data_IF_208565863129
#
_entry.id   IF_208565863129
#
_cell.length_a   1.000
_cell.length_b   1.000
_cell.length_c   1.000
_cell.angle_alpha   90.00
_cell.angle_beta   90.00
_cell.angle_gamma   90.00
#
_symmetry.space_group_name_H-M   'P 1'
#
loop_
_entity.id
_entity.type
_entity.pdbx_description
1 polymer ?
#
# COMPACT_ATOMS: atom_id res chain seq x y z
N UNK A 1 1.76 10.72 -24.68
CA UNK A 1 2.83 10.80 -23.69
C UNK A 1 1.34 11.32 -22.86
N UNK A 2 0.18 10.19 -22.90
CA UNK A 2 0.46 8.75 -21.82
C UNK A 2 -0.19 9.43 -20.31
N UNK A 3 -1.04 10.18 -20.40
CA UNK A 3 -1.96 9.58 -18.98
C UNK A 3 -2.36 8.44 -18.96
N UNK A 4 -1.36 7.87 -18.08
CA UNK A 4 -1.45 6.58 -17.39
C UNK A 4 -3.11 6.00 -17.03
N UNK A 5 -3.54 5.15 -17.42
CA UNK A 5 -5.35 4.36 -17.34
C UNK A 5 -5.33 4.94 -15.68
N UNK A 6 -4.25 4.36 -15.05
CA UNK A 6 -4.62 4.47 -13.76
C UNK A 6 -4.83 5.86 -13.17
N UNK A 7 -3.72 6.89 -13.13
CA UNK A 7 -4.11 8.31 -13.59
C UNK A 7 -4.95 8.61 -13.61
N UNK A 8 -6.06 8.34 -15.19
CA UNK A 8 -7.47 8.43 -15.48
C UNK A 8 -8.06 8.24 -14.43
N UNK A 9 -7.78 7.27 -13.92
CA UNK A 9 -9.11 6.06 -13.18
C UNK A 9 -9.26 7.25 -11.48
N UNK A 10 -7.81 7.28 -11.33
CA UNK A 10 -7.76 8.42 -10.27
C UNK A 10 -8.35 10.03 -10.43
N UNK A 11 -8.18 10.52 -11.72
CA UNK A 11 -9.07 11.72 -11.80
C UNK A 11 -10.71 11.57 -11.92
N UNK A 12 -11.11 10.33 -12.32
CA UNK A 12 -12.79 9.93 -12.30
C UNK A 12 -13.16 9.92 -10.62
N UNK A 13 -11.89 9.36 -9.89
CA UNK A 13 -12.32 9.34 -8.36
C UNK A 13 -12.64 10.78 -7.87
N UNK A 14 -11.40 10.59 -7.63
CA UNK A 14 -10.98 12.19 -6.43
C UNK A 14 -10.57 14.01 -7.61
N UNK A 15 -10.89 14.00 -8.77
CA UNK A 15 -10.53 15.33 -9.54
C UNK A 15 -11.81 16.18 -9.20
N UNK A 16 -12.09 17.19 -9.69
CA UNK A 16 -13.26 18.14 -9.55
C UNK A 16 -14.44 17.49 -10.78
N UNK A 17 -15.51 18.15 -10.23
CA UNK A 17 -16.77 17.79 -11.41
C UNK A 17 -16.48 17.97 -12.68
N UNK A 18 -15.14 19.23 -13.15
CA UNK A 18 -15.05 18.75 -14.41
C UNK A 18 -14.36 18.24 -15.18
N UNK A 19 -13.44 17.84 -14.10
CA UNK A 19 -12.29 16.68 -14.65
C UNK A 19 -12.36 15.60 -14.89
N UNK A 20 -13.65 14.74 -14.03
CA UNK A 20 -14.63 13.84 -13.83
C UNK A 20 -14.94 13.37 -15.06
N UNK A 21 -15.73 14.51 -15.39
CA UNK A 21 -16.84 14.61 -16.45
C UNK A 21 -15.73 14.09 -18.22
N UNK A 22 -14.42 14.97 -17.64
CA UNK A 22 -13.40 15.17 -18.98
C UNK A 22 -12.65 13.84 -18.83
N UNK A 23 -12.41 13.39 -17.82
CA UNK A 23 -11.44 11.91 -17.24
C UNK A 23 -12.34 10.28 -17.84
N UNK A 24 -13.88 10.59 -17.89
CA UNK A 24 -14.91 9.84 -17.84
C UNK A 24 -15.15 9.72 -19.50
N UNK A 25 -15.20 10.98 -20.17
CA UNK A 25 -14.66 10.85 -21.89
C UNK A 25 -14.06 10.07 -22.72
N UNK A 26 -12.55 10.54 -21.80
CA UNK A 26 -11.20 10.28 -22.75
C UNK A 26 -11.41 8.78 -22.46
N UNK A 27 -11.20 8.01 -21.30
CA UNK A 27 -11.39 6.71 -20.72
C UNK A 27 -12.66 5.89 -21.85
N UNK A 28 -13.41 6.60 -22.16
CA UNK A 28 -14.44 5.65 -23.13
C UNK A 28 -13.99 5.40 -24.06
N UNK A 29 -12.92 6.68 -24.70
CA UNK A 29 -12.42 6.13 -25.85
C UNK A 29 -11.11 5.00 -25.73
N UNK A 30 -10.44 5.32 -24.89
CA UNK A 30 -9.64 4.27 -24.82
C UNK A 30 -9.41 2.92 -24.34
N UNK A 31 -10.86 2.54 -23.50
CA UNK A 31 -11.41 1.07 -23.35
C UNK A 31 -11.70 0.61 -24.60
N UNK A 32 -12.30 1.41 -25.82
CA UNK A 32 -12.31 0.98 -27.09
C UNK A 32 -11.34 0.09 -28.39
N UNK A 33 -10.24 0.66 -27.47
CA UNK A 33 -8.92 -0.14 -27.60
C UNK A 33 -7.89 0.86 -27.73
N UNK A 34 -7.09 1.13 -26.97
CA UNK A 34 -5.86 2.23 -26.46
C UNK A 34 -5.06 2.13 -27.80
N UNK A 35 -4.59 0.55 -28.83
CA UNK A 35 -3.74 0.63 -29.69
C UNK A 35 -4.45 1.19 -31.01
N UNK A 36 -5.67 1.16 -31.04
CA UNK A 36 -6.70 1.27 -32.31
C UNK A 36 -6.51 2.77 -32.48
N UNK A 37 -6.70 3.99 -30.85
CA UNK A 37 -6.77 5.04 -30.48
C UNK A 37 -5.27 5.90 -30.77
N UNK A 38 -4.29 5.18 -30.73
CA UNK A 38 -3.03 5.52 -30.54
C UNK A 38 -2.76 5.28 -31.83
N UNK A 39 -3.07 4.24 -33.01
CA UNK A 39 -2.58 4.20 -34.24
C UNK A 39 -3.52 5.23 -35.37
N UNK A 40 -4.39 5.44 -34.96
CA UNK A 40 -5.81 6.36 -35.86
C UNK A 40 -4.48 8.18 -35.08
N UNK A 41 -4.36 8.01 -34.22
CA UNK A 41 -3.90 9.69 -34.31
C UNK A 41 -2.70 9.88 -34.69
N UNK A 42 -1.64 8.93 -34.78
CA UNK A 42 -0.03 8.52 -35.53
C UNK A 42 -0.56 9.00 -36.91
N UNK A 43 -1.25 7.85 -37.20
CA UNK A 43 -1.63 8.17 -38.85
C UNK A 43 -2.10 9.34 -39.04
N UNK A 44 -3.23 10.09 -38.19
CA UNK A 44 -3.69 11.08 -38.50
C UNK A 44 -2.74 12.39 -38.98
N UNK A 45 -2.01 12.21 -37.82
CA UNK A 45 -0.37 13.33 -37.77
C UNK A 45 0.44 13.00 -38.97
N UNK A 46 1.40 11.71 -39.21
CA UNK A 46 1.48 11.30 -40.33
C UNK A 46 0.64 12.11 -41.95
N UNK A 47 -0.51 11.70 -42.01
CA UNK A 47 -1.41 12.35 -43.06
C UNK A 47 -1.05 14.57 -43.15
N UNK A 48 -1.27 14.50 -42.05
CA UNK A 48 -1.12 16.46 -42.11
C UNK A 48 0.70 16.68 -42.50
N UNK A 49 1.28 16.19 -41.71
CA UNK A 49 2.40 16.20 -41.78
C UNK A 49 3.25 16.07 -43.28
N UNK A 50 2.86 15.28 -43.90
CA UNK A 50 2.76 14.85 -45.60
C UNK A 50 2.45 15.54 -46.07
N UNK A 51 0.76 15.94 -46.13
CA UNK A 51 0.13 17.03 -46.99
C UNK A 51 0.59 18.20 -46.75
N UNK A 52 0.92 18.81 -45.74
CA UNK A 52 1.56 20.52 -45.90
C UNK A 52 2.82 20.74 -46.81
N UNK A 53 3.57 19.75 -46.68
CA UNK A 53 4.81 19.80 -47.95
C UNK A 53 3.96 19.83 -49.34
N UNK A 54 3.61 18.52 -49.30
CA UNK A 54 2.84 18.74 -50.94
C UNK A 54 2.33 19.64 -51.33
N UNK A 55 1.06 20.47 -50.78
CA UNK A 55 0.55 21.42 -50.94
C UNK A 55 1.46 22.70 -50.89
N UNK A 56 2.29 22.92 -50.33
CA UNK A 56 3.25 23.92 -50.17
C UNK A 56 4.75 23.83 -51.25
N UNK A 57 4.39 22.87 -51.88
CA UNK A 57 5.56 22.34 -53.33
C UNK A 57 4.97 23.06 -54.13
N UNK A 58 3.41 22.72 -54.24
CA UNK A 58 2.61 22.98 -55.12
C UNK A 58 2.20 24.34 -55.62
N UNK A 59 2.30 25.38 -54.52
CA UNK A 59 2.01 26.72 -54.14
C UNK A 59 3.43 27.61 -54.44
N UNK A 60 4.63 27.16 -53.96
CA UNK A 60 5.42 28.30 -54.30
C UNK A 60 6.65 27.95 -55.04
N UNK A 61 5.86 26.92 -55.63
CA UNK A 61 6.54 26.83 -57.43
C UNK A 61 7.75 25.75 -57.19
N UNK A 62 7.69 25.26 -56.24
CA UNK A 62 8.71 23.84 -56.09
C UNK A 62 10.27 23.85 -55.45
N UNK A 63 10.52 23.20 -55.19
CA UNK A 63 12.22 23.67 -54.68
C UNK A 63 12.65 23.23 -52.95
N UNK A 64 13.78 23.60 -52.43
CA UNK A 64 14.48 23.62 -51.67
C UNK A 64 13.66 24.57 -50.63
N UNK A 65 13.35 25.38 -50.75
CA UNK A 65 12.17 26.67 -49.99
C UNK A 65 11.28 26.59 -49.64
N UNK A 66 10.64 25.56 -50.56
CA UNK A 66 9.23 24.95 -50.00
C UNK A 66 9.00 23.84 -49.06
N UNK A 67 10.14 23.04 -49.30
CA UNK A 67 11.01 21.81 -48.33
C UNK A 67 11.13 22.45 -46.36
N UNK A 68 12.17 23.91 -46.74
CA UNK A 68 12.59 24.40 -45.42
C UNK A 68 10.95 25.33 -44.76
N UNK A 69 10.32 25.76 -45.71
CA UNK A 69 9.29 26.75 -45.15
C UNK A 69 8.41 25.93 -44.78
N UNK A 70 7.96 24.35 -45.08
CA UNK A 70 7.11 24.00 -44.61
C UNK A 70 7.35 22.96 -43.38
N UNK A 71 8.79 22.53 -43.04
CA UNK A 71 9.55 21.98 -41.98
C UNK A 71 9.36 22.85 -40.98
N UNK A 72 9.49 24.52 -41.34
CA UNK A 72 9.74 25.45 -39.70
C UNK A 72 8.35 25.43 -39.62
N UNK A 73 7.13 25.34 -40.02
CA UNK A 73 5.47 25.31 -40.29
C UNK A 73 5.28 24.35 -39.45
N UNK A 74 5.86 22.81 -39.80
CA UNK A 74 5.07 22.09 -38.85
C UNK A 74 5.49 21.90 -37.80
N UNK A 75 6.70 22.15 -37.25
CA UNK A 75 7.72 21.95 -35.93
C UNK A 75 7.31 22.89 -35.14
N UNK A 76 6.89 24.24 -35.71
CA UNK A 76 6.68 25.45 -34.65
C UNK A 76 5.06 25.35 -34.55
N UNK A 77 4.15 25.46 -35.83
CA UNK A 77 3.15 25.57 -35.38
C UNK A 77 2.10 24.19 -35.44
N UNK A 78 2.55 22.88 -35.70
CA UNK A 78 1.75 21.37 -35.93
C UNK A 78 2.38 20.87 -34.72
N UNK A 79 3.68 21.09 -34.21
CA UNK A 79 3.98 20.41 -33.18
C UNK A 79 4.74 20.75 -32.39
N UNK A 80 5.00 21.92 -31.67
CA UNK A 80 6.02 21.97 -30.69
C UNK A 80 4.78 23.33 -29.59
N UNK A 81 4.01 23.85 -30.63
CA UNK A 81 2.74 25.04 -29.57
C UNK A 81 2.08 23.53 -29.04
N UNK A 82 1.44 23.05 -30.45
CA UNK A 82 0.14 22.30 -29.80
C UNK A 82 0.64 20.91 -28.64
N UNK A 83 1.87 20.20 -28.87
CA UNK A 83 2.32 19.65 -27.91
C UNK A 83 2.46 20.34 -26.20
N UNK A 84 3.24 21.21 -26.66
CA UNK A 84 3.51 21.94 -25.19
C UNK A 84 2.10 22.50 -24.23
N UNK A 85 0.85 22.83 -25.14
CA UNK A 85 -0.31 23.18 -24.31
C UNK A 85 -1.23 22.22 -24.04
N UNK A 86 -0.91 20.87 -24.69
CA UNK A 86 -1.42 19.44 -24.30
C UNK A 86 -0.44 19.10 -22.93
N UNK A 87 0.53 19.08 -23.03
CA UNK A 87 1.45 18.79 -21.33
C UNK A 87 0.51 19.21 -20.32
N UNK A 88 -0.38 20.93 -20.36
CA UNK A 88 -0.64 21.18 -19.05
C UNK A 88 -2.31 21.22 -19.31
N UNK A 89 -2.96 21.00 -20.41
CA UNK A 89 -4.21 20.88 -20.29
C UNK A 89 -5.14 19.64 -21.38
N UNK A 90 -3.86 19.14 -21.51
CA UNK A 90 -4.42 17.65 -22.32
C UNK A 90 -5.72 17.18 -21.72
N UNK A 91 -6.14 16.95 -20.85
CA UNK A 91 -7.11 16.28 -20.17
C UNK A 91 -8.51 16.79 -20.87
N UNK A 92 -8.56 17.98 -21.11
CA UNK A 92 -9.91 19.15 -21.07
C UNK A 92 -9.81 19.12 -22.63
N UNK A 93 -7.98 19.45 -23.45
CA UNK A 93 -8.21 19.03 -24.96
C UNK A 93 -8.80 17.98 -25.49
N UNK A 94 -8.21 16.88 -24.90
CA UNK A 94 -8.56 15.39 -25.35
C UNK A 94 -10.38 15.29 -25.41
N UNK A 95 -10.98 15.48 -23.64
CA UNK A 95 -12.43 15.36 -23.47
C UNK A 95 -13.28 16.46 -24.53
N UNK A 96 -12.90 17.69 -24.97
CA UNK A 96 -13.08 18.57 -25.73
C UNK A 96 -13.61 17.64 -27.68
N UNK A 97 -12.37 17.45 -27.75
CA UNK A 97 -11.79 16.50 -28.89
C UNK A 97 -12.56 15.21 -29.38
N UNK A 98 -12.71 14.69 -27.86
CA UNK A 98 -13.05 13.29 -27.94
C UNK A 98 -14.04 13.09 -28.90
N UNK A 99 -15.02 13.21 -29.59
CA UNK A 99 -16.13 13.23 -30.53
C UNK A 99 -15.01 13.26 -32.16
N UNK A 100 -14.33 13.96 -32.21
CA UNK A 100 -13.79 14.31 -33.23
C UNK A 100 -12.95 13.17 -33.72
N UNK A 101 -12.12 12.44 -32.37
CA UNK A 101 -11.20 11.72 -32.61
C UNK A 101 -11.83 10.03 -33.26
N UNK A 102 -13.27 10.16 -32.27
CA UNK A 102 -13.91 8.87 -32.74
C UNK A 102 -14.53 8.80 -34.15
N UNK A 103 -14.95 9.66 -34.86
CA UNK A 103 -15.16 9.96 -36.05
C UNK A 103 -14.25 9.70 -37.30
N UNK A 104 -12.63 10.03 -36.73
CA UNK A 104 -11.26 10.11 -37.43
C UNK A 104 -11.16 8.51 -37.14
N UNK A 105 -11.59 7.80 -35.96
CA UNK A 105 -11.30 6.12 -35.60
C UNK A 105 -11.84 5.83 -37.16
N UNK A 106 -13.33 5.65 -37.15
CA UNK A 106 -14.22 5.34 -37.94
C UNK A 106 -13.76 5.21 -39.40
N UNK A 107 -13.36 6.95 -39.63
CA UNK A 107 -12.51 7.01 -40.78
C UNK A 107 -11.34 6.37 -41.37
N UNK A 108 -10.11 6.06 -40.32
CA UNK A 108 -9.27 6.02 -40.50
C UNK A 108 -9.02 4.07 -40.18
N UNK A 109 -10.64 3.39 -39.95
CA UNK A 109 -10.67 1.91 -39.39
C UNK A 109 -9.67 0.76 -40.18
N UNK A 110 -10.02 1.00 -41.53
CA UNK A 110 -9.38 -0.21 -42.42
C UNK A 110 -8.17 0.05 -42.62
N UNK A 111 -7.29 1.05 -42.14
CA UNK A 111 -6.07 0.95 -42.05
C UNK A 111 -5.50 1.03 -40.83
N UNK A 112 -6.46 1.58 -39.57
CA UNK A 112 -5.72 1.64 -38.12
C UNK A 112 -6.21 0.26 -37.61
N UNK A 113 -7.05 -0.41 -37.62
CA UNK A 113 -7.97 -1.72 -36.76
C UNK A 113 -6.31 -2.60 -37.31
N UNK A 114 -6.27 -3.01 -38.10
CA UNK A 114 -5.42 -4.20 -38.71
C UNK A 114 -4.07 -3.74 -37.97
N UNK A 115 -3.84 -2.65 -38.18
CA UNK A 115 -2.29 -2.32 -37.53
C UNK A 115 -2.16 -2.49 -36.48
N UNK A 116 -3.74 -1.74 -35.79
CA UNK A 116 -3.61 -1.76 -33.91
C UNK A 116 -3.42 -3.24 -33.59
N UNK A 117 -4.18 -4.49 -34.27
CA UNK A 117 -4.02 -5.32 -33.90
C UNK A 117 -2.94 -6.44 -33.82
N UNK A 118 -1.99 -5.96 -35.19
CA UNK A 118 -0.71 -6.57 -35.31
C UNK A 118 -0.07 -5.80 -33.83
N UNK A 119 -0.32 -4.72 -33.41
CA UNK A 119 0.24 -3.78 -32.57
C UNK A 119 -0.27 -4.74 -31.10
N UNK A 120 -1.51 -5.14 -31.11
CA UNK A 120 -2.14 -6.11 -29.80
C UNK A 120 -1.21 -7.46 -29.80
N UNK A 121 -1.37 -7.72 -30.73
CA UNK A 121 -0.82 -9.47 -31.47
C UNK A 121 0.75 -9.59 -30.73
N UNK A 122 1.84 -8.54 -31.18
CA UNK A 122 3.10 -8.44 -31.10
C UNK A 122 3.87 -8.00 -29.10
N UNK A 123 3.04 -6.92 -29.04
CA UNK A 123 3.14 -6.16 -27.64
C UNK A 123 2.44 -6.48 -26.45
N UNK A 124 1.29 -7.44 -26.43
CA UNK A 124 0.60 -8.25 -25.29
C UNK A 124 -0.44 -7.01 -25.03
N UNK A 125 -1.49 -7.46 -24.52
CA UNK A 125 -2.39 -6.75 -23.43
C UNK A 125 -1.80 -5.72 -22.28
N UNK A 126 -1.35 -4.64 -22.76
CA UNK A 126 -1.16 -3.64 -21.66
C UNK A 126 -1.91 -3.82 -20.23
N UNK A 127 -1.44 -4.61 -19.11
CA UNK A 127 -2.10 -4.81 -18.22
C UNK A 127 -2.14 -3.60 -17.39
N UNK A 128 -2.60 -2.72 -16.35
CA UNK A 128 -2.19 -1.50 -16.02
C UNK A 128 -1.34 -1.82 -15.49
N UNK A 129 -0.43 -0.70 -15.25
CA UNK A 129 0.79 -0.66 -14.06
C UNK A 129 0.43 -0.76 -12.96
N UNK A 130 0.57 -2.04 -12.53
CA UNK A 130 0.59 -2.81 -10.80
C UNK A 130 1.92 -2.09 -10.51
N UNK A 131 1.45 -1.17 -9.47
CA UNK A 131 2.91 -0.46 -8.75
C UNK A 131 3.34 -1.60 -7.80
N UNK A 132 4.89 -2.27 -7.98
CA UNK A 132 5.48 -3.23 -6.89
C UNK A 132 5.34 -2.38 -5.80
N UNK A 133 5.39 -3.17 -4.38
CA UNK A 133 5.70 -2.41 -2.97
C UNK A 133 6.70 -1.23 -2.79
N UNK A 134 7.73 -1.50 -3.89
CA UNK A 134 8.62 -0.47 -3.62
C UNK A 134 7.78 0.92 -4.66
N UNK A 135 7.49 0.70 -5.81
CA UNK A 135 6.76 1.53 -6.19
C UNK A 135 5.98 2.62 -5.41
N UNK A 136 4.67 1.69 -4.44
CA UNK A 136 3.95 2.28 -4.06
C UNK A 136 4.74 2.81 -2.77
N UNK A 137 5.38 2.29 -2.44
CA UNK A 137 6.18 3.17 -1.20
C UNK A 137 7.25 4.05 -1.86
N UNK A 138 7.93 4.18 -2.81
CA UNK A 138 8.47 5.45 -3.58
C UNK A 138 7.33 6.26 -3.99
N UNK A 139 6.37 6.27 -4.40
CA UNK A 139 5.15 7.24 -4.58
C UNK A 139 4.68 8.21 -3.44
N UNK A 140 4.86 7.19 -2.43
CA UNK A 140 4.02 8.07 -1.03
C UNK A 140 5.41 9.02 -0.46
N UNK A 141 6.61 8.38 0.00
CA UNK A 141 7.84 9.69 -0.27
C UNK A 141 7.96 11.03 -1.11
N UNK A 142 7.69 10.43 -2.51
CA UNK A 142 7.29 11.62 -3.24
C UNK A 142 6.06 12.66 -3.48
N UNK A 143 5.07 12.33 -2.47
CA UNK A 143 4.12 12.79 -1.93
C UNK A 143 4.30 14.00 -0.26
N UNK A 144 5.45 13.21 0.12
CA UNK A 144 6.70 13.93 0.84
C UNK A 144 6.45 15.33 0.16
N UNK A 145 8.11 15.11 -0.40
CA UNK A 145 8.63 16.30 -0.82
C UNK A 145 8.16 17.64 -1.67
N UNK A 146 7.05 16.81 -2.40
CA UNK A 146 5.79 17.97 -3.51
C UNK A 146 4.89 18.48 -3.25
N UNK A 147 4.59 18.45 -1.77
CA UNK A 147 3.49 18.81 -1.32
C UNK A 147 3.62 20.75 -1.23
N UNK A 148 3.28 21.24 -2.42
CA UNK A 148 2.89 22.43 -3.20
C UNK A 148 1.83 22.65 -2.13
N UNK A 149 1.08 23.63 -1.16
CA UNK A 149 -0.16 23.88 -0.59
C UNK A 149 -0.66 23.30 0.39
N UNK A 150 -0.02 22.23 0.88
CA UNK A 150 -0.47 21.56 2.94
C UNK A 150 -1.29 20.20 2.02
N UNK A 151 -0.82 19.88 1.11
CA UNK A 151 -2.18 18.52 0.46
C UNK A 151 -0.66 17.79 0.15
N UNK A 152 0.11 17.57 0.85
CA UNK A 152 1.41 16.63 1.21
C UNK A 152 1.04 15.69 2.09
N UNK A 153 2.01 14.36 2.21
CA UNK A 153 1.75 13.66 3.60
C UNK A 153 2.46 14.09 4.35
N UNK A 154 2.49 14.33 5.66
CA UNK A 154 3.44 14.54 6.75
C UNK A 154 4.61 13.24 6.55
N UNK A 155 5.28 13.77 7.52
CA UNK A 155 6.52 12.58 7.48
C UNK A 155 6.03 11.70 8.73
N UNK A 156 5.10 11.37 9.65
CA UNK A 156 4.45 10.43 10.33
C UNK A 156 4.04 9.82 9.51
N UNK A 157 2.77 10.18 8.38
CA UNK A 157 2.06 9.85 7.68
C UNK A 157 2.75 8.95 6.24
N UNK A 158 3.81 9.41 6.12
CA UNK A 158 4.81 8.61 5.33
C UNK A 158 5.11 7.57 5.88
N UNK A 159 5.61 7.28 7.09
CA UNK A 159 5.98 6.33 7.94
C UNK A 159 5.35 5.39 8.32
N UNK A 160 3.76 6.00 8.78
CA UNK A 160 3.01 4.69 9.00
C UNK A 160 2.70 3.95 7.71
N UNK A 161 2.40 5.23 6.54
CA UNK A 161 1.94 3.82 5.23
C UNK A 161 3.20 3.02 5.06
N UNK A 162 4.34 3.39 5.20
CA UNK A 162 5.74 2.50 4.84
C UNK A 162 5.28 1.58 5.92
N UNK A 163 5.27 1.62 6.52
CA UNK A 163 4.84 0.31 8.10
C UNK A 163 3.55 -0.46 7.75
N UNK A 164 2.76 0.63 7.21
CA UNK A 164 1.96 -0.60 6.62
C UNK A 164 1.99 -1.71 5.52
N UNK A 165 2.80 -1.31 4.69
CA UNK A 165 2.97 -2.02 3.30
C UNK A 165 3.82 -2.78 3.71
N UNK A 166 5.01 -3.10 4.61
CA UNK A 166 6.03 -3.59 5.07
C UNK A 166 5.55 -4.55 6.06
N UNK A 167 3.90 -4.48 7.04
CA UNK A 167 3.40 -4.97 8.11
C UNK A 167 3.63 -6.83 7.22
N UNK A 168 2.73 -6.92 6.19
CA UNK A 168 2.32 -7.84 5.76
C UNK A 168 3.53 -8.95 5.32
N UNK A 169 4.30 -8.61 5.11
CA UNK A 169 5.92 -9.72 4.99
C UNK A 169 6.85 -9.55 5.98
N UNK A 170 6.42 -8.75 7.53
CA UNK A 170 7.16 -9.22 8.33
C UNK A 170 6.57 -9.77 9.19
N UNK A 171 7.28 -11.10 9.27
CA UNK A 171 7.13 -12.22 10.37
C UNK A 171 6.89 -11.58 11.66
N UNK A 172 5.78 -12.73 12.59
CA UNK A 172 5.72 -12.31 14.10
C UNK A 172 7.08 -12.62 15.08
N UNK A 173 7.82 -13.38 14.64
CA UNK A 173 9.17 -13.45 15.06
C UNK A 173 10.40 -12.72 15.30
N UNK A 174 10.06 -11.27 14.36
CA UNK A 174 10.91 -10.04 14.29
C UNK A 174 10.30 -8.98 15.66
N UNK A 175 9.10 -9.25 15.82
CA UNK A 175 8.24 -8.66 16.28
C UNK A 175 8.30 -8.84 18.15
N UNK A 176 8.19 -9.92 18.43
CA UNK A 176 7.78 -10.61 19.29
C UNK A 176 8.37 -10.31 20.01
N UNK A 177 8.22 -10.41 21.84
CA UNK A 177 9.44 -10.72 23.03
C UNK A 177 10.14 -11.94 23.40
N UNK A 178 10.80 -12.18 22.95
CA UNK A 178 11.72 -13.30 23.39
C UNK A 178 11.05 -14.26 24.65
N UNK A 179 10.95 -15.01 24.72
CA UNK A 179 10.79 -15.99 25.81
C UNK A 179 11.45 -16.40 27.38
N UNK A 180 12.83 -15.34 27.06
CA UNK A 180 13.74 -15.01 28.19
C UNK A 180 13.31 -14.23 29.07
N UNK A 181 12.88 -13.06 27.96
CA UNK A 181 12.58 -11.44 28.49
C UNK A 181 11.20 -11.80 29.29
N UNK A 182 10.06 -12.60 28.72
CA UNK A 182 8.68 -12.45 29.26
C UNK A 182 8.76 -13.28 30.97
N UNK A 183 7.99 -12.15 31.45
CA UNK A 183 7.51 -12.25 32.82
C UNK A 183 7.07 -13.86 33.26
N UNK A 184 7.03 -14.99 33.54
CA UNK A 184 6.27 -16.35 33.16
C UNK A 184 6.26 -16.74 34.80
N UNK A 185 5.00 -17.81 35.30
CA UNK A 185 5.14 -18.91 36.17
C UNK A 185 4.76 -19.48 36.01
N UNK A 186 5.26 -20.71 37.16
CA UNK A 186 4.42 -21.99 36.86
C UNK A 186 3.11 -22.58 37.59
N UNK A 187 2.85 -23.19 37.38
CA UNK A 187 1.27 -23.38 37.70
C UNK A 187 0.81 -23.86 38.82
N UNK A 188 1.53 -24.60 39.49
CA UNK A 188 2.18 -24.57 40.90
C UNK A 188 2.68 -23.49 42.07
N UNK A 189 2.98 -22.17 41.16
CA UNK A 189 3.57 -21.20 42.09
C UNK A 189 2.04 -20.88 43.36
N UNK A 190 2.84 -20.73 44.10
CA UNK A 190 1.88 -20.06 45.32
C UNK A 190 1.35 -18.25 45.29
N UNK A 191 0.09 -18.15 45.03
CA UNK A 191 0.22 -16.84 45.52
C UNK A 191 -0.42 -16.11 46.72
N UNK A 192 1.46 -15.76 47.47
CA UNK A 192 1.71 -15.53 48.78
C UNK A 192 1.73 -14.03 48.40
N UNK A 193 1.51 -13.31 49.12
CA UNK A 193 1.86 -11.38 49.48
C UNK A 193 3.26 -11.15 48.92
N UNK A 194 4.47 -11.89 48.75
CA UNK A 194 5.29 -11.41 48.01
C UNK A 194 5.31 -11.82 46.54
N UNK A 195 4.72 -13.05 45.94
CA UNK A 195 4.33 -13.29 44.49
C UNK A 195 3.53 -12.26 44.23
N UNK A 196 2.41 -11.59 44.82
CA UNK A 196 1.46 -10.71 44.21
C UNK A 196 1.92 -9.31 44.46
N UNK A 197 2.85 -8.84 45.61
CA UNK A 197 3.36 -7.54 45.35
C UNK A 197 4.54 -7.45 43.94
N UNK A 198 4.96 -8.74 43.99
CA UNK A 198 5.91 -9.02 42.72
C UNK A 198 5.27 -8.83 41.41
N UNK A 199 3.80 -9.14 41.09
CA UNK A 199 3.17 -9.17 40.23
C UNK A 199 2.92 -7.72 39.65
N UNK A 200 2.15 -7.09 41.11
CA UNK A 200 1.76 -5.36 40.45
C UNK A 200 2.95 -4.65 40.71
N UNK A 201 4.08 -5.04 41.27
CA UNK A 201 5.44 -3.79 41.07
C UNK A 201 5.67 -4.04 39.40
N UNK A 202 6.01 -5.21 38.72
CA UNK A 202 5.83 -5.50 37.44
C UNK A 202 5.18 -5.02 36.36
N UNK A 203 4.09 -4.50 36.91
CA UNK A 203 3.03 -3.80 36.26
C UNK A 203 2.27 -4.84 34.79
N UNK A 204 2.63 -5.89 34.42
CA UNK A 204 1.71 -6.48 33.39
C UNK A 204 0.48 -7.05 33.66
N UNK A 205 -0.37 -6.60 32.67
CA UNK A 205 -1.62 -7.03 32.66
C UNK A 205 -1.89 -8.66 32.62
N UNK A 206 -0.96 -9.38 32.04
CA UNK A 206 -1.13 -10.65 31.41
C UNK A 206 0.06 -11.46 32.06
N UNK A 207 -0.31 -12.60 32.12
CA UNK A 207 1.10 -13.54 32.77
C UNK A 207 0.68 -14.91 32.34
N UNK A 208 1.80 -15.46 30.99
CA UNK A 208 1.50 -16.70 30.60
C UNK A 208 1.66 -17.51 31.54
N UNK A 209 1.23 -18.80 31.65
CA UNK A 209 1.32 -19.63 33.21
C UNK A 209 1.81 -20.84 32.18
N UNK A 210 2.99 -21.38 32.65
CA UNK A 210 4.11 -22.59 31.81
C UNK A 210 3.13 -23.96 32.98
N UNK A 211 3.95 -25.11 32.22
CA UNK A 211 3.91 -25.78 33.45
C UNK A 211 4.93 -26.47 33.90
N UNK A 212 4.98 -27.55 35.09
CA UNK A 212 6.13 -27.28 35.75
C UNK A 212 7.64 -28.32 35.29
N UNK A 213 6.87 -28.80 34.41
CA UNK A 213 8.11 -30.25 34.06
C UNK A 213 8.76 -29.30 33.21
N UNK A 214 8.25 -28.63 31.97
CA UNK A 214 8.57 -27.67 30.64
C UNK A 214 8.25 -26.42 30.35
N UNK A 215 9.92 -25.76 30.81
CA UNK A 215 9.35 -24.09 30.79
C UNK A 215 8.74 -23.64 29.33
N UNK A 216 9.11 -24.38 28.09
CA UNK A 216 8.22 -24.31 26.56
C UNK A 216 7.05 -24.63 27.20
N UNK A 217 6.11 -25.20 27.50
CA UNK A 217 4.76 -25.61 27.54
C UNK A 217 3.79 -24.81 28.58
N UNK A 218 2.74 -23.99 27.62
CA UNK A 218 2.00 -22.74 28.27
C UNK A 218 0.77 -23.63 28.36
N UNK A 219 0.04 -23.39 29.64
CA UNK A 219 -1.54 -23.88 29.62
C UNK A 219 -2.47 -23.02 29.34
N UNK A 220 -1.98 -21.73 29.68
CA UNK A 220 -2.66 -20.03 29.64
C UNK A 220 -2.23 -18.85 29.88
N UNK A 221 -3.01 -18.14 30.50
CA UNK A 221 -2.35 -17.19 30.67
C UNK A 221 -3.05 -16.60 32.00
N UNK A 222 -2.70 -15.90 33.58
CA UNK A 222 -3.83 -15.23 34.27
C UNK A 222 -3.50 -13.84 33.96
N UNK A 223 -5.05 -13.86 34.37
CA UNK A 223 -5.29 -11.86 33.92
C UNK A 223 -5.50 -11.26 35.71
N UNK A 224 -3.97 -10.51 35.46
CA UNK A 224 -3.87 -9.67 37.26
C UNK A 224 -5.16 -8.98 37.73
N UNK A 225 -5.67 -8.63 36.81
CA UNK A 225 -7.14 -8.46 37.03
C UNK A 225 -8.14 -9.24 37.88
N UNK A 226 -7.86 -10.75 37.97
CA UNK A 226 -8.48 -11.37 38.70
C UNK A 226 -8.10 -11.67 40.45
N UNK A 227 -6.80 -10.90 40.60
CA UNK A 227 -5.98 -11.07 41.94
C UNK A 227 -6.56 -9.73 42.61
N UNK A 228 -7.56 -8.88 41.92
CA UNK A 228 -7.96 -7.75 42.42
C UNK A 228 -8.78 -7.81 44.08
N UNK A 229 -9.65 -9.12 43.73
CA UNK A 229 -10.50 -9.70 45.35
C UNK A 229 -10.11 -11.32 45.67
N UNK A 230 -8.67 -11.35 45.64
CA UNK A 230 -7.71 -12.51 46.34
C UNK A 230 -7.19 -11.95 47.58
N UNK A 231 -7.35 -13.03 48.31
CA UNK A 231 -6.21 -12.29 49.55
C UNK A 231 -5.34 -13.53 49.55
N UNK A 232 -4.10 -12.85 49.91
CA UNK A 232 -2.56 -13.61 49.67
C UNK A 232 -2.46 -14.45 50.74
N UNK A 233 -2.92 -14.26 51.97
CA UNK A 233 -3.64 -14.88 53.33
C UNK A 233 -3.84 -16.34 52.62
N UNK A 234 -4.96 -16.70 51.91
CA UNK A 234 -5.15 -17.81 51.25
C UNK A 234 -4.06 -18.88 50.65
N UNK A 235 -3.01 -18.12 50.34
CA UNK A 235 -2.17 -19.49 49.29
C UNK A 235 -2.16 -20.04 49.00
N UNK A 236 -2.82 -19.72 47.81
CA UNK A 236 -3.52 -20.35 46.61
C UNK A 236 -2.54 -20.66 45.52
N UNK A 237 -2.15 -21.75 44.76
CA UNK A 237 -1.75 -22.33 43.85
C UNK A 237 -2.12 -21.51 42.56
N UNK A 238 -1.33 -21.05 41.54
CA UNK A 238 -2.09 -20.34 40.34
C UNK A 238 -2.85 -21.35 39.90
N UNK A 239 -2.79 -22.94 39.90
CA UNK A 239 -3.82 -23.72 39.30
C UNK A 239 -5.43 -23.20 39.54
N UNK A 240 -5.58 -22.67 40.92
CA UNK A 240 -6.88 -22.34 41.82
C UNK A 240 -7.55 -21.72 40.61
N UNK A 241 -6.54 -20.64 40.10
CA UNK A 241 -7.22 -19.48 39.20
C UNK A 241 -7.66 -19.95 37.97
N UNK A 242 -8.76 -19.81 37.20
CA UNK A 242 -9.28 -20.11 35.88
C UNK A 242 -8.06 -19.46 34.91
N UNK A 243 -7.50 -20.17 34.59
CA UNK A 243 -6.72 -19.53 33.42
C UNK A 243 -7.04 -18.63 32.01
N UNK A 244 -6.63 -17.71 31.29
CA UNK A 244 -7.79 -17.38 29.99
C UNK A 244 -6.81 -18.43 28.90
N UNK A 245 -7.19 -18.22 28.14
CA UNK A 245 -6.63 -19.15 26.56
C UNK A 245 -5.97 -18.01 26.34
N UNK A 246 -4.44 -19.14 25.92
CA UNK A 246 -3.32 -18.32 25.74
C UNK A 246 -3.70 -18.78 24.03
N UNK A 247 -3.74 -18.06 22.54
CA UNK A 247 -3.41 -18.34 21.75
C UNK A 247 -1.95 -18.74 21.25
N UNK A 248 -1.72 -19.44 20.33
CA UNK A 248 -0.42 -19.74 19.42
C UNK A 248 -0.30 -19.75 18.19
N UNK A 249 0.39 -19.41 17.99
CA UNK A 249 1.06 -18.65 16.55
C UNK A 249 2.45 -19.01 16.29
N UNK A 250 2.23 -19.95 14.78
CA UNK A 250 3.46 -19.81 14.49
C UNK A 250 5.04 -18.16 13.83
N UNK A 251 6.01 -18.59 14.41
CA UNK A 251 6.65 -17.36 14.29
C UNK A 251 7.04 -16.82 12.58
N UNK A 252 6.23 -17.56 11.34
CA UNK A 252 6.08 -16.61 10.07
C UNK A 252 5.06 -16.24 10.20
N UNK A 253 3.89 -16.16 10.78
CA UNK A 253 2.97 -15.73 10.52
C UNK A 253 3.16 -13.94 10.78
N UNK A 254 2.53 -13.29 9.70
CA UNK A 254 2.21 -12.07 9.76
C UNK A 254 2.11 -10.91 10.77
N UNK A 255 3.01 -10.05 10.36
CA UNK A 255 2.55 -9.05 11.38
C UNK A 255 0.60 -8.37 11.25
N UNK A 256 0.25 -8.79 9.95
CA UNK A 256 -1.17 -8.07 9.65
C UNK A 256 -1.73 -9.48 9.98
N UNK A 257 -1.41 -10.25 9.87
CA UNK A 257 -2.49 -11.61 10.24
C UNK A 257 -2.66 -11.86 11.39
N UNK A 258 -1.73 -11.56 12.63
CA UNK A 258 -1.84 -11.65 14.11
C UNK A 258 -2.82 -10.37 14.34
N UNK A 259 -2.58 -9.31 13.99
CA UNK A 259 -2.97 -7.93 13.94
C UNK A 259 -4.47 -8.00 13.86
N UNK A 260 -4.85 -8.85 12.43
CA UNK A 260 -6.23 -8.85 12.75
C UNK A 260 -7.43 -9.94 13.76
N UNK A 261 -6.08 -11.12 13.85
CA UNK A 261 -6.44 -11.79 14.89
C UNK A 261 -7.38 -11.29 16.18
N UNK A 262 -6.06 -10.49 16.63
CA UNK A 262 -5.81 -9.27 18.24
C UNK A 262 -7.40 -8.56 17.90
N UNK A 263 -8.15 -8.07 16.65
CA UNK A 263 -9.11 -6.94 16.16
C UNK A 263 -10.20 -8.35 16.35
N UNK A 264 -10.61 -9.12 16.23
CA UNK A 264 -11.57 -10.12 16.34
C UNK A 264 -11.99 -9.88 18.00
N UNK A 265 -10.77 -9.45 19.10
CA UNK A 265 -11.39 -9.45 20.31
C UNK A 265 -10.94 -10.84 21.35
N UNK A 266 -10.47 -11.54 20.33
CA UNK A 266 -10.85 -13.00 21.09
C UNK A 266 -9.27 -13.19 22.73
N UNK A 267 -8.24 -12.31 22.41
CA UNK A 267 -7.20 -12.24 23.16
C UNK A 267 -6.56 -10.66 22.23
N UNK A 268 -5.64 -10.33 23.17
CA UNK A 268 -4.66 -9.35 23.18
C UNK A 268 -3.20 -9.87 23.21
N UNK A 269 -2.72 -10.90 23.47
CA UNK A 269 -1.43 -11.84 23.93
C UNK A 269 -1.54 -13.11 22.76
N UNK A 270 -0.75 -13.23 22.17
CA UNK A 270 -0.19 -14.44 21.65
C UNK A 270 0.82 -15.24 22.00
N UNK A 271 0.95 -16.54 22.27
CA UNK A 271 2.48 -17.33 22.49
C UNK A 271 3.22 -17.50 21.24
N UNK A 272 4.14 -17.08 20.83
CA UNK A 272 4.73 -17.62 19.43
C UNK A 272 5.26 -18.88 19.79
N UNK A 273 4.85 -20.10 18.70
CA UNK A 273 5.70 -21.10 18.95
C UNK A 273 6.02 -22.01 17.75
N UNK A 274 7.25 -23.05 18.06
CA UNK A 274 7.58 -23.41 16.98
C UNK A 274 7.23 -24.45 16.11
N UNK A 275 6.06 -25.12 16.41
CA UNK A 275 5.10 -26.27 16.33
C UNK A 275 3.76 -25.89 17.46
N UNK A 276 2.72 -24.75 16.49
CA UNK A 276 1.52 -24.37 17.34
C UNK A 276 0.90 -25.66 17.10
N UNK A 277 -0.07 -25.39 18.46
CA UNK A 277 -0.93 -26.92 18.84
C UNK A 277 0.04 -28.32 19.24
N UNK A 278 0.91 -28.36 19.51
CA UNK A 278 1.41 -29.11 19.72
C UNK A 278 2.07 -28.64 21.31
N UNK A 279 2.44 -30.08 22.20
CA UNK A 279 2.78 -28.82 23.62
C UNK A 279 4.43 -29.26 23.23
N UNK A 280 4.70 -27.90 24.10
CA UNK A 280 5.93 -27.04 24.24
C UNK A 280 6.46 -26.29 23.53
N UNK A 281 7.75 -25.86 22.60
CA UNK A 281 8.15 -25.36 21.80
C UNK A 281 7.85 -23.50 21.70
N UNK A 282 7.16 -22.54 23.02
CA UNK A 282 7.26 -22.11 23.21
C UNK A 282 8.36 -20.86 23.45
N UNK A 283 8.60 -19.91 21.99
CA UNK A 283 9.65 -19.32 22.07
C UNK A 283 9.44 -17.83 22.09
N UNK A 284 8.32 -17.38 22.26
CA UNK A 284 8.14 -15.62 22.85
C UNK A 284 6.67 -15.55 22.66
N UNK A 285 6.26 -14.36 23.15
CA UNK A 285 4.54 -13.65 23.15
C UNK A 285 4.84 -12.65 22.37
N UNK A 286 3.52 -12.39 21.48
CA UNK A 286 3.42 -11.08 20.68
C UNK A 286 1.96 -10.51 21.45
N UNK A 287 2.13 -9.54 21.57
CA UNK A 287 1.05 -8.39 21.83
C UNK A 287 0.52 -7.18 20.82
N UNK A 288 -0.95 -6.89 21.47
CA UNK A 288 -1.32 -6.12 20.34
C UNK A 288 -0.27 -5.15 20.21
N UNK A 289 0.07 -4.47 21.37
CA UNK A 289 1.07 -3.19 22.19
C UNK A 289 2.13 -3.47 20.49
N UNK A 290 2.69 -4.22 20.68
CA UNK A 290 3.83 -5.16 19.80
C UNK A 290 3.62 -4.23 18.64
N UNK A 291 2.30 -4.84 17.66
CA UNK A 291 2.27 -5.43 16.58
C UNK A 291 1.37 -3.52 16.19
N UNK A 292 1.26 -2.66 16.89
CA UNK A 292 0.48 -1.34 16.74
C UNK A 292 2.13 -0.34 16.43
N UNK A 293 3.15 -0.49 17.80
CA UNK A 293 4.31 0.01 17.40
C UNK A 293 4.75 -0.42 16.11
N UNK A 294 5.01 -1.66 15.51
CA UNK A 294 5.52 -1.75 14.41
C UNK A 294 4.54 -0.84 13.25
N UNK A 295 3.38 -0.97 13.28
CA UNK A 295 2.24 -0.53 12.87
C UNK A 295 2.83 1.26 12.57
N UNK A 296 2.75 2.06 14.06
CA UNK A 296 3.49 3.47 13.86
C UNK A 296 4.94 3.63 13.24
N UNK A 297 5.41 2.81 13.70
CA UNK A 297 6.92 2.78 13.40
C UNK A 297 7.79 3.17 14.67
N UNK A 298 7.40 3.58 15.53
CA UNK A 298 7.66 4.38 17.12
C UNK A 298 7.44 3.40 17.92
N UNK A 299 7.55 3.64 19.37
CA UNK A 299 7.46 2.94 20.54
C UNK A 299 6.32 3.78 20.84
N UNK A 300 5.98 3.02 21.61
CA UNK A 300 4.63 3.64 23.20
C UNK A 300 4.90 4.10 23.96
N UNK A 301 5.70 4.95 24.52
CA UNK A 301 5.82 5.32 25.84
C UNK A 301 4.39 4.88 26.76
N UNK A 302 4.97 3.77 27.54
CA UNK A 302 4.06 3.42 29.12
C UNK A 302 4.69 4.57 30.18
N UNK A 303 3.10 4.42 31.09
CA UNK A 303 3.66 5.47 32.30
C UNK A 303 4.31 5.08 33.02
N UNK A 304 5.00 3.73 32.84
CA UNK A 304 5.74 2.72 33.80
C UNK A 304 7.29 3.36 32.98
N UNK A 305 7.26 3.64 31.98
CA UNK A 305 8.93 3.72 31.22
C UNK A 305 9.84 4.86 31.59
N UNK A 306 10.62 4.89 32.11
CA UNK A 306 11.89 5.96 32.57
C UNK A 306 12.46 6.59 31.29
N UNK A 307 12.15 7.69 31.29
CA UNK A 307 12.67 8.77 30.39
C UNK A 307 14.04 8.63 29.85
N UNK A 308 14.71 7.94 29.01
CA UNK A 308 16.18 8.27 29.14
C UNK A 308 16.42 8.95 27.31
N UNK A 309 16.01 10.09 27.82
CA UNK A 309 17.08 10.82 26.59
C UNK A 309 17.83 10.49 26.23
N UNK A 310 17.76 10.29 24.74
CA UNK A 310 19.33 9.90 24.04
C UNK A 310 19.67 10.87 23.13
#
# INVERSE_FOLDING_TARGET
MGLDQTNLHVMVESGTDKERKNAQKVLRLLDRGKHWVLVTLLLSNVIVNETLPIILDSVLGGGWQAILISTALIVIFGEVIPQSICVRHGLAIGAKCSALVLVLMYLMYPVAYPTALALDYFLGESHGTVYKKAGLKTLVSLHQNDGQDGEGLTEDEVLIIGSVLDLRAKPVSRVMTPIADVFTMPVNAIMDKETVDKILSAGYSRIPIRQVDDKSNFIGMLLVKKLITYDPEDEQPVSHFQLSPLPETAPDTSCLDILNFFQEGRSHMALVSTNPGEKGGGIGVITLEDVIEELIGEEIIDETDVYVDG
#
